data_IF_248965859766
#
_entry.id   IF_248965859766
#
_cell.length_a   1.000
_cell.length_b   1.000
_cell.length_c   1.000
_cell.angle_alpha   90.00
_cell.angle_beta   90.00
_cell.angle_gamma   90.00
#
_symmetry.space_group_name_H-M   'P 1'
#
loop_
_entity.id
_entity.type
_entity.pdbx_description
1 polymer ?
#
# COMPACT_ATOMS: atom_id res chain seq x y z
N UNK A 1 9.38 -16.87 -9.39
CA UNK A 1 10.55 -16.39 -8.89
C UNK A 1 11.73 -16.09 -10.48
N UNK A 2 11.04 -17.15 -11.18
CA UNK A 2 12.08 -16.34 -12.76
C UNK A 2 11.62 -15.28 -13.91
N UNK A 3 10.14 -14.75 -13.69
CA UNK A 3 9.69 -14.03 -13.94
C UNK A 3 10.47 -12.62 -12.82
N UNK A 4 10.50 -13.02 -11.94
CA UNK A 4 11.18 -11.19 -11.01
C UNK A 4 12.36 -11.41 -11.62
N UNK A 5 13.23 -12.25 -11.79
CA UNK A 5 15.07 -12.12 -12.18
C UNK A 5 14.77 -11.68 -13.52
N UNK A 6 14.11 -12.27 -14.30
CA UNK A 6 14.09 -11.67 -15.63
C UNK A 6 12.79 -9.87 -15.24
N UNK A 7 12.12 -9.40 -14.70
CA UNK A 7 11.86 -8.16 -14.87
C UNK A 7 13.33 -7.30 -14.10
N UNK A 8 14.14 -7.77 -13.48
CA UNK A 8 15.08 -6.90 -12.78
C UNK A 8 16.52 -6.79 -13.55
N UNK A 9 16.46 -7.86 -14.55
CA UNK A 9 17.63 -7.87 -15.69
C UNK A 9 16.90 -6.91 -16.83
N UNK A 10 16.02 -7.11 -17.29
CA UNK A 10 15.37 -5.81 -17.99
C UNK A 10 15.05 -4.52 -17.33
N UNK A 11 15.22 -4.13 -15.86
CA UNK A 11 14.82 -3.22 -15.13
C UNK A 11 15.68 -1.84 -15.84
N UNK A 12 15.01 -0.70 -16.40
CA UNK A 12 16.35 0.00 -17.05
C UNK A 12 17.26 0.86 -15.58
N UNK A 13 18.10 1.26 -16.27
CA UNK A 13 19.37 1.52 -15.42
C UNK A 13 18.79 3.07 -14.67
N UNK A 14 19.25 3.09 -13.31
CA UNK A 14 18.13 3.78 -12.50
C UNK A 14 19.66 5.06 -12.26
N UNK A 15 19.78 5.56 -13.60
CA UNK A 15 20.50 6.89 -14.19
C UNK A 15 19.57 7.96 -14.84
N UNK A 16 18.54 7.54 -15.36
CA UNK A 16 17.40 7.96 -16.84
C UNK A 16 16.36 8.58 -16.03
N UNK A 17 16.01 9.96 -14.93
CA UNK A 17 14.74 10.23 -14.50
C UNK A 17 13.75 10.31 -15.53
N UNK A 18 13.82 10.64 -16.68
CA UNK A 18 12.79 10.90 -17.47
C UNK A 18 12.37 9.66 -17.80
N UNK A 19 13.23 8.79 -17.81
CA UNK A 19 12.43 7.75 -18.30
C UNK A 19 11.53 6.55 -17.04
N UNK A 20 12.92 6.64 -16.03
CA UNK A 20 12.07 5.74 -14.97
C UNK A 20 11.01 6.41 -14.20
N UNK A 21 10.71 8.05 -14.29
CA UNK A 21 9.53 8.65 -13.17
C UNK A 21 8.57 8.44 -13.46
N UNK A 22 8.14 7.97 -14.80
CA UNK A 22 6.85 7.42 -15.00
C UNK A 22 6.48 6.10 -13.99
N UNK A 23 7.27 5.94 -14.20
CA UNK A 23 7.17 3.75 -13.16
C UNK A 23 7.39 4.55 -12.13
N UNK A 24 7.61 5.29 -10.96
CA UNK A 24 7.18 5.72 -9.67
C UNK A 24 6.31 5.86 -9.49
N UNK A 25 5.81 4.75 -8.10
CA UNK A 25 4.42 4.85 -7.04
C UNK A 25 5.37 5.14 -6.05
N UNK A 26 3.81 4.97 -4.90
CA UNK A 26 4.21 4.75 -3.70
C UNK A 26 4.03 3.42 -3.06
N UNK A 27 4.66 2.94 -2.16
CA UNK A 27 4.86 1.75 -1.63
C UNK A 27 4.56 1.54 -0.38
N UNK A 28 3.63 0.49 0.53
CA UNK A 28 3.75 1.02 2.04
C UNK A 28 5.19 -0.28 2.23
N UNK A 29 5.65 0.16 3.72
CA UNK A 29 6.33 -0.67 4.18
C UNK A 29 6.15 -1.88 4.20
N UNK A 30 6.89 -3.24 3.94
CA UNK A 30 6.78 -4.16 4.35
C UNK A 30 6.89 -4.64 5.68
N UNK A 31 6.24 -5.64 6.10
CA UNK A 31 6.70 -6.05 7.55
C UNK A 31 7.92 -6.63 7.30
N UNK A 32 8.36 -7.38 6.44
CA UNK A 32 9.39 -8.29 6.45
C UNK A 32 10.69 -7.52 6.87
N UNK A 33 11.56 -7.50 6.95
CA UNK A 33 13.34 -7.15 6.97
C UNK A 33 13.63 -7.14 5.53
N UNK A 34 14.35 -5.73 4.68
CA UNK A 34 15.11 -6.54 3.37
C UNK A 34 16.11 -7.00 3.56
N UNK A 35 16.37 -8.06 2.51
CA UNK A 35 17.93 -8.49 2.39
C UNK A 35 18.63 -7.53 2.49
N UNK A 36 19.93 -8.39 3.28
CA UNK A 36 21.30 -7.52 3.55
C UNK A 36 21.49 -7.19 2.18
N UNK A 37 22.36 -5.88 2.28
CA UNK A 37 23.10 -4.94 1.36
C UNK A 37 21.82 -4.41 0.41
N UNK A 38 20.41 -4.28 0.82
CA UNK A 38 19.58 -3.64 0.16
C UNK A 38 19.36 -2.31 0.76
N UNK A 39 20.12 -0.76 -0.29
CA UNK A 39 20.10 0.29 0.23
C UNK A 39 18.38 0.33 0.94
N UNK A 40 18.59 1.36 2.11
CA UNK A 40 17.83 2.49 2.84
C UNK A 40 16.83 2.89 1.72
N UNK A 41 15.70 2.17 2.23
CA UNK A 41 14.48 2.99 1.40
C UNK A 41 13.98 4.21 1.89
N UNK A 42 14.05 5.26 0.85
CA UNK A 42 13.73 7.05 1.24
C UNK A 42 11.72 6.50 1.92
N UNK A 43 11.52 6.73 2.83
CA UNK A 43 10.16 7.20 3.08
C UNK A 43 10.13 8.40 4.17
N UNK A 44 8.61 8.91 3.67
CA UNK A 44 7.87 10.10 4.20
C UNK A 44 6.36 9.55 5.28
N UNK A 45 6.11 10.50 5.92
CA UNK A 45 4.84 10.23 6.31
C UNK A 45 4.08 11.39 5.47
N UNK A 46 2.97 10.77 4.83
CA UNK A 46 1.57 11.23 4.26
C UNK A 46 0.36 11.18 5.13
N UNK A 47 -0.35 12.11 4.40
CA UNK A 47 -1.86 11.94 5.00
C UNK A 47 -2.13 10.74 4.29
N UNK A 48 -3.09 9.20 5.29
CA UNK A 48 -3.69 10.02 6.39
C UNK A 48 -2.86 9.80 7.70
N UNK A 49 -1.44 9.90 7.62
CA UNK A 49 -0.52 9.73 8.80
C UNK A 49 0.10 8.16 8.78
N UNK A 50 0.33 8.21 7.46
CA UNK A 50 1.19 6.36 7.45
C UNK A 50 2.78 6.86 6.30
N UNK A 51 3.17 6.20 6.86
CA UNK A 51 4.71 5.63 6.35
C UNK A 51 4.84 5.27 4.66
N UNK A 52 5.57 6.24 4.21
CA UNK A 52 4.67 6.04 1.86
C UNK A 52 6.23 5.59 1.85
N UNK A 53 6.74 4.63 1.71
CA UNK A 53 8.19 4.51 0.91
C UNK A 53 7.94 4.71 -1.12
N UNK A 54 9.06 4.65 -1.87
CA UNK A 54 8.59 4.58 -3.30
C UNK A 54 9.20 3.54 -3.72
N UNK A 55 8.92 3.16 -4.91
CA UNK A 55 9.26 2.14 -5.86
C UNK A 55 9.03 2.71 -7.45
N UNK A 56 10.21 1.90 -7.85
CA UNK A 56 10.11 2.52 -9.40
C UNK A 56 9.75 0.70 -10.07
N UNK A 57 8.28 0.89 -10.18
CA UNK A 57 7.29 -0.29 -10.64
C UNK A 57 8.04 -1.05 -12.12
N UNK A 58 8.39 -2.35 -11.57
CA UNK A 58 9.50 -2.94 -13.00
C UNK A 58 8.21 -4.41 -13.22
N UNK A 59 7.26 -4.12 -12.74
CA UNK A 59 5.75 -5.35 -13.43
C UNK A 59 5.31 -6.22 -11.95
N UNK A 60 6.27 -7.34 -11.89
CA UNK A 60 5.78 -8.17 -10.89
C UNK A 60 6.44 -7.80 -9.43
N UNK A 61 7.68 -6.62 -9.40
CA UNK A 61 7.97 -6.05 -8.41
C UNK A 61 8.13 -4.71 -8.49
N UNK A 62 9.00 -4.20 -7.71
CA UNK A 62 9.54 -2.41 -7.66
C UNK A 62 11.19 -3.07 -7.16
N UNK A 63 11.83 -1.83 -7.94
CA UNK A 63 13.12 -1.43 -6.83
C UNK A 63 12.69 -0.05 -5.80
N UNK A 64 13.29 -0.43 -4.99
CA UNK A 64 13.00 0.87 -3.69
C UNK A 64 14.06 1.79 -4.09
N UNK A 65 13.36 3.09 -3.91
CA UNK A 65 14.24 3.87 -4.25
C UNK A 65 14.92 5.15 -2.88
N UNK A 66 16.11 4.98 -2.99
CA UNK A 66 16.83 5.53 -1.65
C UNK A 66 17.15 7.09 -1.73
N UNK A 67 17.46 7.82 -0.47
CA UNK A 67 18.14 8.91 -0.65
C UNK A 67 19.63 8.88 -2.21
N UNK A 68 20.32 7.95 -1.42
CA UNK A 68 21.39 8.03 -2.16
C UNK A 68 21.56 8.14 -3.90
N UNK A 69 20.06 7.39 -4.34
CA UNK A 69 20.28 7.55 -5.79
C UNK A 69 19.15 8.92 -5.69
N UNK A 70 19.10 9.40 -5.29
CA UNK A 70 18.22 10.73 -5.56
C UNK A 70 18.79 12.30 -5.45
N UNK A 71 19.97 11.77 -4.80
CA UNK A 71 20.98 12.64 -4.77
C UNK A 71 21.97 12.36 -6.31
N UNK A 72 21.81 11.40 -6.39
CA UNK A 72 22.90 10.57 -8.01
C UNK A 72 22.08 11.26 -8.95
N UNK A 73 20.84 11.14 -8.83
CA UNK A 73 19.63 11.85 -10.09
C UNK A 73 19.39 13.34 -10.21
N UNK A 74 20.07 14.16 -9.30
CA UNK A 74 19.64 15.45 -8.89
C UNK A 74 18.41 15.57 -8.71
N UNK A 75 17.49 14.96 -8.02
CA UNK A 75 16.15 15.34 -7.73
C UNK A 75 15.44 15.34 -6.48
N UNK A 76 14.78 16.21 -6.14
CA UNK A 76 14.65 16.78 -4.97
C UNK A 76 13.61 15.08 -4.43
N UNK A 77 13.43 15.19 -2.78
CA UNK A 77 12.52 14.35 -2.41
C UNK A 77 11.33 14.77 -2.55
N UNK A 78 10.58 15.74 -2.30
CA UNK A 78 9.48 16.54 -3.30
C UNK A 78 9.48 16.57 -4.35
N UNK A 79 9.92 16.41 -5.49
CA UNK A 79 9.96 16.38 -6.82
C UNK A 79 9.10 14.73 -6.99
N UNK A 80 10.36 13.62 -5.81
CA UNK A 80 9.67 12.30 -6.10
C UNK A 80 8.43 11.44 -5.58
N UNK A 81 7.83 12.55 -4.71
CA UNK A 81 6.59 12.37 -4.15
C UNK A 81 5.74 12.62 -4.62
N UNK A 82 6.04 14.23 -5.13
CA UNK A 82 5.09 14.74 -6.35
C UNK A 82 4.81 13.87 -7.24
N UNK A 83 5.87 13.26 -8.54
CA UNK A 83 5.85 12.26 -9.01
C UNK A 83 5.03 10.98 -9.01
N UNK A 84 5.32 10.85 -7.75
CA UNK A 84 4.47 9.37 -7.76
C UNK A 84 2.86 9.65 -7.15
N UNK A 85 2.22 10.45 -6.28
CA UNK A 85 0.89 10.82 -6.19
C UNK A 85 0.60 11.09 -7.79
N UNK A 86 0.99 11.88 -8.57
CA UNK A 86 0.83 11.54 -10.26
C UNK A 86 0.69 10.86 -10.69
N UNK A 87 1.60 9.80 -10.75
CA UNK A 87 1.46 8.29 -11.69
C UNK A 87 0.54 7.69 -10.73
N UNK A 88 -0.09 7.39 -9.19
CA UNK A 88 -1.27 6.92 -8.57
C UNK A 88 -2.31 7.33 -9.27
N UNK A 89 -2.62 8.84 -9.26
CA UNK A 89 -3.78 9.65 -9.36
C UNK A 89 -3.90 9.10 -11.06
N UNK A 90 -3.03 9.22 -11.58
CA UNK A 90 -3.03 8.67 -13.38
C UNK A 90 -3.50 7.16 -13.42
N UNK A 91 -3.11 6.08 -12.55
CA UNK A 91 -3.06 4.87 -12.67
C UNK A 91 -4.30 4.02 -12.02
N UNK A 92 -4.83 4.98 -11.02
CA UNK A 92 -5.98 5.07 -10.17
C UNK A 92 -7.13 5.35 -11.05
N UNK A 93 -7.30 6.55 -12.28
CA UNK A 93 -8.35 6.75 -12.98
C UNK A 93 -8.15 5.83 -14.62
N UNK A 94 -7.27 4.84 -14.56
CA UNK A 94 -7.68 3.70 -14.86
C UNK A 94 -8.40 2.57 -14.78
N UNK A 95 -8.73 2.51 -13.84
CA UNK A 95 -9.27 1.74 -13.42
C UNK A 95 -11.03 1.63 -13.05
N UNK A 96 -11.74 0.67 -13.74
CA UNK A 96 -13.01 1.08 -13.73
C UNK A 96 -13.74 0.31 -12.41
N UNK A 97 -14.53 1.40 -11.56
CA UNK A 97 -15.46 1.19 -10.73
C UNK A 97 -16.02 -0.92 -10.78
N UNK A 98 -16.20 -1.47 -11.67
CA UNK A 98 -16.79 -2.47 -12.06
C UNK A 98 -16.12 -3.56 -11.67
N UNK A 99 -14.66 -2.82 -11.44
CA UNK A 99 -13.39 -3.76 -11.22
C UNK A 99 -13.04 -4.29 -10.25
N UNK A 100 -14.32 -3.44 -9.41
CA UNK A 100 -14.20 -3.84 -7.59
C UNK A 100 -15.40 -4.76 -7.47
N UNK A 101 -14.82 -6.14 -7.02
CA UNK A 101 -15.86 -7.41 -6.80
C UNK A 101 -16.29 -7.10 -5.61
N UNK A 102 -17.70 -7.01 -5.32
CA UNK A 102 -18.95 -7.04 -4.43
C UNK A 102 -19.23 -8.62 -3.99
N UNK A 103 -18.49 -9.13 -2.96
CA UNK A 103 -18.64 -10.38 -2.57
C UNK A 103 -19.50 -10.36 -0.49
N UNK A 104 -19.86 -11.51 -0.49
CA UNK A 104 -20.38 -11.54 1.59
C UNK A 104 -19.66 -12.84 1.53
N UNK A 105 -19.10 -12.40 3.21
CA UNK A 105 -18.29 -13.47 3.73
C UNK A 105 -19.08 -13.69 5.17
N UNK A 106 -19.77 -14.82 5.32
CA UNK A 106 -20.60 -14.72 6.06
C UNK A 106 -22.03 -13.99 6.37
N UNK A 107 -22.19 -13.60 5.31
CA UNK A 107 -23.09 -12.29 5.47
C UNK A 107 -22.43 -11.05 5.58
N UNK A 108 -21.44 -10.74 5.72
CA UNK A 108 -21.03 -9.49 5.80
C UNK A 108 -20.24 -8.91 4.23
N UNK A 109 -21.25 -7.93 3.91
CA UNK A 109 -20.46 -7.35 2.76
C UNK A 109 -18.97 -6.77 2.73
N UNK A 110 -18.66 -7.53 1.51
CA UNK A 110 -17.34 -7.38 1.45
C UNK A 110 -16.62 -6.64 -0.02
N UNK A 111 -16.13 -5.47 -0.36
CA UNK A 111 -15.37 -4.81 -1.32
C UNK A 111 -13.99 -5.35 -1.78
N UNK A 112 -13.59 -6.11 -2.73
CA UNK A 112 -12.20 -6.64 -3.00
C UNK A 112 -11.78 -5.73 -3.87
N UNK A 113 -10.61 -5.49 -4.45
CA UNK A 113 -10.19 -4.78 -5.22
C UNK A 113 -8.38 -5.34 -5.82
N UNK A 114 -7.89 -5.77 -7.01
CA UNK A 114 -6.85 -6.31 -7.05
C UNK A 114 -6.68 -5.15 -8.23
N UNK A 115 -5.78 -4.46 -8.69
CA UNK A 115 -5.57 -3.43 -9.84
C UNK A 115 -4.67 -3.81 -10.82
N UNK A 116 -3.69 -4.71 -10.73
CA UNK A 116 -2.64 -5.55 -11.71
C UNK A 116 -1.69 -4.12 -11.96
N UNK A 117 -1.88 -2.77 -11.68
CA UNK A 117 -1.33 -1.55 -11.72
C UNK A 117 -0.74 -1.47 -10.80
N UNK A 118 -0.07 -2.35 -9.50
CA UNK A 118 0.70 -2.23 -8.16
C UNK A 118 -0.02 -0.98 -7.22
N UNK A 119 -1.19 -0.46 -7.34
CA UNK A 119 -1.37 0.21 -6.53
C UNK A 119 -2.67 -0.06 -5.65
N UNK A 120 -2.65 -0.83 -5.59
CA UNK A 120 -4.17 -1.00 -4.65
C UNK A 120 -4.16 -0.84 -3.25
N UNK A 121 -3.25 -1.39 -2.81
CA UNK A 121 -3.32 -0.56 -1.22
C UNK A 121 -3.02 1.04 -1.01
N UNK A 122 -2.42 1.43 -2.17
CA UNK A 122 -1.74 2.81 -1.74
C UNK A 122 -3.42 3.74 -2.04
N UNK A 123 -4.36 3.60 -2.86
CA UNK A 123 -5.24 4.06 -3.52
C UNK A 123 -5.98 4.48 -1.51
N UNK A 124 -5.71 4.26 -0.70
CA UNK A 124 -6.12 4.98 0.36
C UNK A 124 -5.39 6.44 0.77
N UNK A 125 -4.40 6.67 -0.10
CA UNK A 125 -3.77 8.30 -0.45
C UNK A 125 -4.31 9.22 -1.13
N UNK A 126 -5.45 8.17 -1.57
CA UNK A 126 -6.00 9.34 -2.96
C UNK A 126 -7.45 9.18 -2.37
N UNK A 127 -8.25 9.51 -1.55
CA UNK A 127 -9.69 9.41 -1.43
C UNK A 127 -10.97 9.51 -2.29
N UNK A 128 -10.74 10.75 -3.22
CA UNK A 128 -11.79 10.98 -4.52
C UNK A 128 -11.78 9.46 -5.13
N UNK A 129 -10.48 8.87 -5.67
CA UNK A 129 -10.78 7.64 -5.75
C UNK A 129 -10.81 6.47 -5.39
N UNK A 130 -11.32 6.17 -3.94
CA UNK A 130 -11.83 5.21 -3.22
C UNK A 130 -13.30 5.75 -3.35
N UNK A 131 -13.65 7.06 -3.18
CA UNK A 131 -15.20 7.30 -3.59
C UNK A 131 -15.93 7.18 -4.87
N UNK A 132 -15.26 7.36 -5.86
CA UNK A 132 -15.51 6.52 -7.16
C UNK A 132 -15.44 5.55 -7.44
N UNK A 133 -14.21 4.22 -6.33
CA UNK A 133 -14.45 2.76 -6.60
C UNK A 133 -15.51 2.24 -5.51
N UNK A 134 -15.65 3.13 -4.58
CA UNK A 134 -16.30 1.98 -3.75
C UNK A 134 -17.75 2.92 -3.20
N UNK A 135 -17.52 3.94 -4.44
CA UNK A 135 -18.39 4.56 -3.69
C UNK A 135 -18.93 5.74 -1.81
N UNK A 136 -19.28 6.31 -1.76
CA UNK A 136 -19.46 7.55 -0.58
C UNK A 136 -19.74 6.98 0.80
N UNK A 137 -19.99 5.44 0.72
CA UNK A 137 -20.28 5.04 2.07
C UNK A 137 -19.01 4.97 3.15
N UNK A 138 -19.53 5.31 4.10
CA UNK A 138 -18.40 4.85 5.31
C UNK A 138 -17.77 3.52 5.19
N UNK A 139 -16.62 3.01 5.16
CA UNK A 139 -16.02 2.02 5.32
C UNK A 139 -14.60 1.55 6.11
N UNK A 140 -14.39 0.35 6.44
CA UNK A 140 -13.12 0.23 7.06
C UNK A 140 -12.56 -0.26 5.45
N UNK A 141 -11.39 0.47 5.10
CA UNK A 141 -10.14 -0.43 4.35
C UNK A 141 -9.00 -1.08 5.07
N UNK A 142 -8.44 -2.03 4.39
CA UNK A 142 -7.38 -2.79 4.63
C UNK A 142 -6.12 -2.77 3.13
N UNK A 143 -5.13 -2.89 3.40
CA UNK A 143 -4.18 -3.19 2.36
C UNK A 143 -3.46 -4.33 2.77
N UNK A 144 -4.03 -5.76 2.64
CA UNK A 144 -3.24 -7.06 3.01
C UNK A 144 -1.88 -7.38 2.46
N UNK A 145 -1.96 -7.00 0.74
CA UNK A 145 -1.32 -7.06 0.00
C UNK A 145 -0.51 -5.76 -0.29
N UNK A 146 0.70 -5.80 -1.11
CA UNK A 146 0.74 -4.73 -2.24
C UNK A 146 -0.51 -4.16 -2.84
N UNK A 147 -0.96 -5.01 -3.99
CA UNK A 147 -2.14 -4.80 -4.83
C UNK A 147 -3.18 -4.40 -4.55
N UNK A 148 -3.77 -4.84 -3.67
CA UNK A 148 -5.02 -5.44 -3.09
C UNK A 148 -5.49 -4.48 -2.22
N UNK A 149 -6.79 -4.38 -1.91
CA UNK A 149 -7.24 -3.41 -1.28
C UNK A 149 -8.99 -4.12 -0.90
N UNK A 150 -8.87 -4.11 0.26
CA UNK A 150 -10.35 -4.79 0.79
C UNK A 150 -10.88 -3.69 1.68
N UNK A 151 -12.28 -3.11 1.57
CA UNK A 151 -13.44 -2.57 1.65
C UNK A 151 -14.43 -3.13 2.78
N UNK A 152 -14.43 -3.17 4.15
CA UNK A 152 -15.69 -3.72 4.70
C UNK A 152 -16.40 -2.59 5.06
N UNK A 153 -17.83 -2.91 6.15
CA UNK A 153 -18.55 -2.26 6.66
C UNK A 153 -18.19 -1.10 7.89
N UNK A 154 -17.94 0.39 8.09
CA UNK A 154 -17.06 1.34 9.02
C UNK A 154 -17.86 0.44 10.19
N UNK A 155 -18.69 -0.39 10.78
CA UNK A 155 -19.28 -0.74 12.00
C UNK A 155 -18.13 -2.86 12.21
N UNK A 156 -18.16 -3.15 11.35
CA UNK A 156 -17.01 -4.07 11.16
C UNK A 156 -16.39 -4.48 12.60
N UNK A 157 -16.69 -5.69 13.43
CA UNK A 157 -15.93 -6.32 14.69
C UNK A 157 -14.82 -6.16 13.85
N UNK A 158 -13.83 -5.46 15.07
CA UNK A 158 -12.34 -5.37 14.86
C UNK A 158 -11.19 -6.06 14.57
N UNK A 159 -11.73 -7.54 15.41
CA UNK A 159 -11.39 -8.79 15.79
C UNK A 159 -11.24 -9.20 14.45
N UNK A 160 -12.44 -9.43 13.66
CA UNK A 160 -12.73 -10.11 12.13
C UNK A 160 -12.43 -9.64 11.32
N UNK A 161 -11.60 -8.19 11.27
CA UNK A 161 -11.37 -7.38 10.63
C UNK A 161 -10.06 -7.41 10.45
N UNK A 162 -9.13 -8.12 11.86
CA UNK A 162 -7.60 -8.11 12.08
C UNK A 162 -7.71 -9.64 11.70
N UNK A 163 -8.70 -10.41 11.60
CA UNK A 163 -8.68 -12.36 11.41
C UNK A 163 -8.37 -12.08 10.19
N UNK A 164 -9.03 -11.40 9.27
CA UNK A 164 -9.57 -11.57 7.54
C UNK A 164 -8.21 -11.04 7.01
N UNK A 165 -7.89 -9.80 7.26
CA UNK A 165 -6.77 -9.61 7.32
C UNK A 165 -5.15 -10.14 7.56
N UNK A 166 -4.89 -11.08 7.80
CA UNK A 166 -3.99 -11.71 8.18
C UNK A 166 -4.35 -13.33 7.44
N UNK A 167 -5.69 -13.57 7.48
CA UNK A 167 -5.89 -14.75 6.28
C UNK A 167 -5.19 -14.48 4.75
N UNK A 168 -6.17 -13.03 4.30
CA UNK A 168 -5.31 -12.96 3.38
C UNK A 168 -3.42 -12.43 3.24
N UNK A 169 -3.22 -12.10 4.05
CA UNK A 169 -1.98 -11.40 4.03
C UNK A 169 -0.54 -12.56 3.97
N UNK A 170 -1.25 -13.99 4.43
CA UNK A 170 -1.24 -15.08 5.06
C UNK A 170 -0.14 -15.93 3.32
N UNK A 171 -1.27 -15.35 2.15
CA UNK A 171 -1.12 -15.84 0.84
C UNK A 171 -0.14 -15.20 0.30
N UNK A 172 0.41 -13.87 0.74
CA UNK A 172 1.67 -12.72 0.38
C UNK A 172 2.92 -12.79 1.51
N UNK A 173 4.24 -13.52 0.61
CA UNK A 173 5.16 -13.54 1.64
C UNK A 173 5.93 -11.94 1.90
N UNK A 174 5.10 -10.71 1.12
CA UNK A 174 5.73 -9.40 1.08
C UNK A 174 4.41 -9.03 1.80
N UNK A 175 4.01 -9.44 3.05
CA UNK A 175 3.05 -8.90 3.41
C UNK A 175 3.13 -7.64 4.34
N UNK A 176 2.27 -6.38 4.34
CA UNK A 176 2.18 -5.45 4.78
C UNK A 176 1.53 -5.15 6.16
N UNK A 177 2.29 -4.15 6.84
CA UNK A 177 2.14 -4.27 8.09
C UNK A 177 0.20 -3.53 8.35
N UNK A 178 -0.31 -4.19 9.49
CA UNK A 178 -1.82 -4.46 9.75
C UNK A 178 -1.96 -2.80 10.08
N UNK A 179 -2.37 -1.84 8.85
CA UNK A 179 -3.08 -0.57 8.98
C UNK A 179 -4.65 -0.34 8.24
N UNK A 180 -5.64 -0.70 9.23
CA UNK A 180 -6.77 -0.35 8.64
C UNK A 180 -6.96 1.39 8.71
N UNK A 181 -7.84 1.63 7.49
CA UNK A 181 -7.95 3.11 6.80
C UNK A 181 -9.34 3.09 6.81
N UNK A 182 -9.82 4.05 7.92
CA UNK A 182 -11.53 4.36 8.24
C UNK A 182 -11.39 5.46 7.06
N UNK A 183 -12.83 5.37 6.22
CA UNK A 183 -13.20 6.17 4.96
C UNK A 183 -14.55 6.62 5.71
N UNK A 184 -15.07 7.89 5.40
CA UNK A 184 -16.19 8.53 5.71
C UNK A 184 -17.08 8.89 4.64
N UNK A 185 -16.32 8.75 3.46
CA UNK A 185 -16.98 9.07 2.36
C UNK A 185 -16.14 10.47 1.70
N UNK A 186 -15.35 10.82 2.40
CA UNK A 186 -14.15 12.25 1.97
C UNK A 186 -12.98 11.79 2.43
N UNK A 187 -12.86 11.48 3.54
CA UNK A 187 -11.44 11.57 4.42
C UNK A 187 -11.03 10.47 4.13
N UNK A 188 -9.57 9.90 4.62
CA UNK A 188 -9.14 8.41 5.27
C UNK A 188 -8.34 9.06 6.53
N UNK A 189 -8.44 7.91 7.76
CA UNK A 189 -8.07 8.29 8.42
C UNK A 189 -7.46 6.52 8.94
N UNK A 190 -5.81 6.52 9.89
CA UNK A 190 -5.65 5.43 9.77
C UNK A 190 -6.88 4.87 11.10
N UNK A 191 -6.75 3.39 11.21
CA UNK A 191 -7.19 2.83 12.18
C UNK A 191 -6.43 1.27 12.70
N UNK A 192 -6.29 1.39 13.71
CA UNK A 192 -5.63 0.06 14.35
C UNK A 192 -6.97 -1.20 14.32
N UNK A 193 -5.96 -1.98 13.24
CA UNK A 193 -6.93 -3.56 13.20
C UNK A 193 -7.11 -4.39 14.45
N UNK A 194 -6.28 -4.15 15.23
CA UNK A 194 -5.99 -4.66 16.65
C UNK A 194 -6.28 -3.92 17.46
N UNK A 195 -6.85 -4.09 18.86
CA UNK A 195 -6.49 -3.16 19.77
C UNK A 195 -5.09 -3.90 20.06
N UNK A 196 -4.12 -2.48 20.42
CA UNK A 196 -3.10 -2.74 20.94
C UNK A 196 -3.11 -3.51 22.19
N UNK A 197 -1.89 -5.02 21.83
CA UNK A 197 -1.87 -5.79 22.48
C UNK A 197 -1.35 -5.25 24.46
N UNK A 198 -2.01 -5.95 24.69
CA UNK A 198 -2.12 -5.37 26.75
C UNK A 198 -0.73 -5.87 27.22
N UNK A 199 0.23 -4.82 26.85
CA UNK A 199 1.55 -4.83 27.48
C UNK A 199 1.45 -5.86 28.61
N UNK A 200 2.05 -7.03 28.63
CA UNK A 200 2.63 -8.53 29.41
C UNK A 200 2.76 -7.68 31.00
N UNK A 201 1.67 -8.14 31.72
CA UNK A 201 2.08 -7.55 32.78
C UNK A 201 3.54 -7.23 33.16
N UNK A 202 4.18 -6.43 33.64
CA UNK A 202 5.43 -6.58 34.35
C UNK A 202 5.63 -7.22 35.14
N UNK A 203 5.99 -8.50 35.25
CA UNK A 203 6.23 -9.43 36.62
C UNK A 203 6.95 -8.63 37.19
N UNK A 204 6.39 -7.91 38.82
CA UNK A 204 6.98 -7.50 39.58
C UNK A 204 7.63 -8.80 40.21
N UNK A 205 8.69 -9.10 39.88
CA UNK A 205 9.55 -9.65 40.81
C UNK A 205 9.86 -8.63 42.76
N UNK A 206 9.49 -9.68 43.73
CA UNK A 206 9.44 -9.39 44.52
C UNK A 206 10.69 -10.25 45.35
#
# INVERSE_FOLDING_TARGET
>A
MADVLRAVERAPAFDDWPTISRQVIPVFPRVRPQPPGSPDPFRVLLPPGVLVGFGVDIGPAFMAVSREQLGHLGITEADLVGQALANLLSRAGQVEPSTVLHDSLHGLPLGGLQTGLSIGSTLVLVPDQLARLFGRTARLFMAPMRDVLLGLPADVDPELAGWLFDDFASQDPNGLAPIGFRFDGEQVVTAALRPPATAPARNRLA
#
